data_IF_628370100910
#
_entry.id   IF_628370100910
#
_cell.length_a   1.000
_cell.length_b   1.000
_cell.length_c   1.000
_cell.angle_alpha   90.00
_cell.angle_beta   90.00
_cell.angle_gamma   90.00
#
_symmetry.space_group_name_H-M   'P 1'
#
loop_
_entity.id
_entity.type
_entity.pdbx_description
1 polymer ?
#
# COMPACT_ATOMS: atom_id res chain seq x y z
N UNK A 1 -8.95 -21.92 -21.58
CA UNK A 1 -8.75 -20.09 -21.32
C UNK A 1 -8.55 -20.61 -19.48
N UNK A 2 -7.66 -19.80 -18.57
CA UNK A 2 -7.69 -20.22 -17.11
C UNK A 2 -8.32 -18.61 -16.66
N UNK A 3 -9.71 -18.79 -15.90
CA UNK A 3 -10.06 -17.91 -15.01
C UNK A 3 -9.56 -17.00 -14.55
N UNK A 4 -8.58 -15.84 -14.97
CA UNK A 4 -7.60 -14.91 -14.14
C UNK A 4 -8.34 -14.42 -12.96
N UNK A 5 -9.83 -14.16 -12.92
CA UNK A 5 -10.68 -13.10 -12.52
C UNK A 5 -10.26 -13.19 -10.71
N UNK A 6 -10.03 -14.44 -10.21
CA UNK A 6 -9.46 -14.59 -8.91
C UNK A 6 -8.11 -14.85 -8.42
N UNK A 7 -6.95 -14.69 -9.18
CA UNK A 7 -5.96 -14.62 -8.91
C UNK A 7 -5.09 -13.91 -7.54
N UNK A 8 -5.35 -14.31 -6.39
CA UNK A 8 -4.78 -13.46 -5.47
C UNK A 8 -3.34 -14.04 -5.03
N UNK A 9 -2.24 -14.66 -6.18
CA UNK A 9 -0.82 -14.64 -5.96
C UNK A 9 -0.14 -13.35 -5.62
N UNK A 10 -0.52 -12.73 -6.11
CA UNK A 10 -0.09 -10.79 -5.58
C UNK A 10 -0.29 -10.66 -4.47
N UNK A 11 -1.43 -10.58 -3.71
CA UNK A 11 -1.93 -10.41 -2.28
C UNK A 11 -0.97 -11.54 -1.73
N UNK A 12 -1.14 -12.49 -2.01
CA UNK A 12 -0.30 -13.19 -1.18
C UNK A 12 1.31 -13.28 -0.85
N UNK A 13 1.99 -13.35 -2.10
CA UNK A 13 3.18 -12.97 -1.54
C UNK A 13 3.22 -11.14 -1.14
N UNK A 14 2.93 -10.59 -1.28
CA UNK A 14 2.86 -8.98 -0.82
C UNK A 14 3.03 -9.12 0.79
N UNK A 15 1.72 -10.20 1.30
CA UNK A 15 1.56 -10.53 2.78
C UNK A 15 2.50 -11.61 3.19
N UNK A 16 3.17 -12.19 2.40
CA UNK A 16 3.99 -13.20 2.78
C UNK A 16 5.35 -12.29 3.11
N UNK A 17 5.60 -11.42 1.74
CA UNK A 17 6.71 -10.52 2.38
C UNK A 17 6.68 -10.35 2.97
N UNK A 18 5.77 -9.19 3.88
CA UNK A 18 5.83 -7.87 4.70
C UNK A 18 5.43 -8.90 6.25
N UNK A 19 5.22 -10.33 6.33
CA UNK A 19 5.34 -11.02 7.42
C UNK A 19 7.00 -11.46 7.67
N UNK A 20 7.30 -11.52 6.83
CA UNK A 20 8.58 -12.02 6.92
C UNK A 20 9.45 -10.82 7.31
N UNK A 21 9.14 -9.65 6.76
CA UNK A 21 10.33 -8.06 7.18
C UNK A 21 9.79 -8.06 8.25
N UNK A 22 8.53 -7.90 8.91
CA UNK A 22 7.94 -7.39 10.45
C UNK A 22 8.78 -8.55 11.32
N UNK A 23 8.70 -10.16 11.00
CA UNK A 23 9.84 -10.61 11.93
C UNK A 23 11.02 -10.39 12.26
N UNK A 24 11.53 -9.88 10.76
CA UNK A 24 13.57 -9.57 11.29
C UNK A 24 13.40 -8.12 11.72
N UNK A 25 12.47 -7.53 11.33
CA UNK A 25 12.33 -5.93 11.64
C UNK A 25 12.14 -6.07 13.61
N UNK A 26 11.63 -6.79 13.51
CA UNK A 26 11.13 -6.88 15.15
C UNK A 26 12.48 -7.25 15.75
N UNK A 27 13.38 -8.42 15.49
CA UNK A 27 14.50 -8.49 15.98
C UNK A 27 15.54 -8.04 16.02
N UNK A 28 15.65 -7.18 15.20
CA UNK A 28 16.43 -5.80 14.67
C UNK A 28 16.04 -4.51 16.11
N UNK A 29 14.38 -4.43 16.25
CA UNK A 29 14.02 -3.61 17.62
C UNK A 29 14.31 -4.05 18.40
N UNK A 30 14.66 -5.65 18.51
CA UNK A 30 14.97 -5.87 20.32
C UNK A 30 16.09 -6.56 20.51
N UNK A 31 16.92 -5.98 19.03
CA UNK A 31 18.60 -5.97 19.22
C UNK A 31 19.14 -7.91 19.40
N UNK A 32 18.36 -8.50 18.74
CA UNK A 32 18.25 -10.23 18.92
C UNK A 32 18.96 -10.71 17.64
N UNK A 33 18.51 -9.46 16.44
CA UNK A 33 18.74 -9.84 15.05
C UNK A 33 20.45 -9.91 15.01
N UNK A 34 21.05 -11.20 14.11
CA UNK A 34 22.16 -11.90 14.34
C UNK A 34 23.30 -11.14 13.16
N UNK A 35 22.43 -10.50 11.98
CA UNK A 35 22.92 -10.17 10.89
C UNK A 35 22.99 -8.27 11.00
N UNK A 36 22.04 -8.82 11.95
CA UNK A 36 21.58 -6.44 11.47
C UNK A 36 21.22 -6.04 12.93
N UNK A 37 22.52 -4.95 13.43
CA UNK A 37 22.29 -4.43 14.54
C UNK A 37 21.32 -2.99 14.63
N UNK A 38 21.64 -2.81 13.39
CA UNK A 38 20.32 -1.20 13.52
C UNK A 38 19.25 -1.54 12.16
N UNK A 39 18.58 -0.60 12.19
CA UNK A 39 16.89 -0.27 11.09
C UNK A 39 17.51 -0.42 9.63
N UNK A 40 18.34 0.69 9.90
CA UNK A 40 19.20 1.00 8.10
C UNK A 40 20.15 -0.04 7.95
N UNK A 41 20.50 -1.29 8.72
CA UNK A 41 20.97 -2.34 7.61
C UNK A 41 20.03 -2.99 7.37
N UNK A 42 19.03 -3.64 7.89
CA UNK A 42 17.96 -4.12 7.44
C UNK A 42 17.46 -3.56 6.45
N UNK A 43 17.01 -2.41 6.07
CA UNK A 43 16.14 -1.58 4.85
C UNK A 43 17.15 -1.77 4.02
N UNK A 44 18.54 -1.56 3.73
CA UNK A 44 19.72 -1.72 3.11
C UNK A 44 19.51 -2.97 2.23
N UNK A 45 19.68 -4.36 3.38
CA UNK A 45 19.57 -6.00 3.12
C UNK A 45 18.37 -6.14 2.49
N UNK A 46 17.42 -5.50 2.25
CA UNK A 46 15.99 -6.08 1.87
C UNK A 46 15.87 -4.80 0.67
N UNK A 47 16.47 -3.98 0.18
CA UNK A 47 16.07 -3.33 -0.63
C UNK A 47 14.56 -2.30 -0.45
N UNK A 48 14.45 -2.44 1.17
CA UNK A 48 12.97 -1.82 1.20
C UNK A 48 13.41 -0.40 1.84
N UNK A 49 12.02 0.65 1.34
CA UNK A 49 12.45 1.75 1.18
C UNK A 49 11.89 2.32 3.03
N UNK A 50 12.41 3.37 3.44
CA UNK A 50 12.06 2.94 5.15
C UNK A 50 10.37 3.61 5.59
N UNK A 51 9.86 4.46 4.55
CA UNK A 51 8.99 5.54 5.16
C UNK A 51 7.59 4.57 4.17
N UNK A 52 7.77 3.84 3.12
CA UNK A 52 6.79 2.64 2.79
C UNK A 52 6.85 1.59 4.06
N UNK A 53 7.93 1.06 4.16
CA UNK A 53 7.98 -0.02 5.17
C UNK A 53 7.02 0.43 6.67
N UNK A 54 7.27 1.40 7.32
CA UNK A 54 6.54 2.14 8.33
C UNK A 54 5.99 2.31 8.31
N UNK A 55 5.25 2.71 6.78
CA UNK A 55 3.36 2.96 6.90
C UNK A 55 2.62 1.82 7.03
N UNK A 56 2.95 0.63 6.50
CA UNK A 56 2.11 -0.99 6.79
C UNK A 56 2.27 -1.09 8.02
N UNK A 57 3.99 -1.37 8.52
CA UNK A 57 3.86 -1.86 9.50
C UNK A 57 3.77 -0.94 10.98
N UNK A 58 3.56 0.19 10.98
CA UNK A 58 2.68 1.31 11.52
C UNK A 58 1.05 0.84 11.77
N UNK A 59 0.79 0.46 10.82
CA UNK A 59 -1.06 0.21 10.15
C UNK A 59 -1.42 -0.67 11.42
N UNK A 60 -0.69 -1.88 10.88
CA UNK A 60 -0.77 -2.98 11.10
C UNK A 60 -0.06 -3.33 12.95
N UNK A 61 0.80 -2.72 13.14
CA UNK A 61 0.89 -2.92 14.87
C UNK A 61 -0.13 -1.85 15.27
N UNK A 62 -1.04 -0.75 15.03
CA UNK A 62 -2.25 -0.20 15.95
C UNK A 62 -3.52 -1.05 15.83
N UNK A 63 -4.15 -1.74 14.33
CA UNK A 63 -4.68 -2.96 13.98
C UNK A 63 -4.76 -4.23 14.43
N UNK A 64 -3.32 -5.19 13.97
CA UNK A 64 -2.86 -6.28 14.23
C UNK A 64 -3.51 -6.91 13.25
N UNK A 65 -4.16 -6.55 12.00
CA UNK A 65 -4.86 -6.97 10.84
C UNK A 65 -3.91 -7.07 9.88
N UNK A 66 -3.31 -8.22 9.66
CA UNK A 66 -2.63 -8.66 7.97
C UNK A 66 -2.94 -7.70 6.46
N UNK A 67 -4.52 -7.33 6.74
CA UNK A 67 -5.17 -7.09 5.23
C UNK A 67 -4.63 -5.26 5.40
N UNK A 68 -4.19 -4.67 5.98
CA UNK A 68 -3.44 -3.37 6.89
C UNK A 68 -2.04 -3.33 5.88
N UNK A 69 -1.27 -4.63 5.91
CA UNK A 69 0.29 -4.81 4.86
C UNK A 69 -0.14 -4.69 3.48
N UNK A 70 -1.42 -5.00 2.91
CA UNK A 70 -1.55 -5.05 1.17
C UNK A 70 -1.73 -2.88 1.05
N UNK A 71 -1.26 -2.82 -0.12
CA UNK A 71 -1.51 -1.69 -0.35
C UNK A 71 -2.65 -1.31 -0.98
N UNK A 72 -3.47 -0.24 -0.04
CA UNK A 72 -4.52 0.44 -0.14
C UNK A 72 -5.59 0.49 -1.60
N UNK A 73 -6.30 0.29 -1.96
CA UNK A 73 -7.46 0.99 -3.28
C UNK A 73 -6.86 2.44 -3.23
N UNK A 74 -6.10 2.98 -4.74
CA UNK A 74 -5.82 4.20 -4.71
C UNK A 74 -7.66 4.95 -4.81
N UNK A 75 -7.61 6.13 -4.24
CA UNK A 75 -9.11 7.01 -4.18
C UNK A 75 -8.81 7.46 -5.85
N UNK A 76 -10.06 7.98 -6.12
CA UNK A 76 -10.93 8.12 -7.31
C UNK A 76 -9.48 9.30 -7.95
N UNK A 77 -9.00 8.97 -9.05
CA UNK A 77 -8.20 9.49 -10.65
C UNK A 77 -9.07 10.93 -9.91
N UNK A 78 -7.75 11.75 -9.70
CA UNK A 78 -8.28 13.31 -9.77
C UNK A 78 -9.48 14.07 -11.00
N UNK A 79 -9.02 13.38 -11.78
CA UNK A 79 -9.75 14.21 -13.39
C UNK A 79 -11.14 13.49 -13.58
N UNK A 80 -11.63 12.42 -12.89
CA UNK A 80 -12.98 12.06 -13.14
C UNK A 80 -14.11 12.60 -12.07
N UNK A 81 -13.73 13.22 -11.52
CA UNK A 81 -14.37 14.22 -10.68
C UNK A 81 -15.33 16.02 -11.07
N UNK A 82 -14.93 16.00 -12.73
CA UNK A 82 -14.99 17.44 -13.20
C UNK A 82 -16.84 17.57 -13.82
N UNK A 83 -17.76 17.84 -12.33
CA UNK A 83 -18.94 18.23 -13.52
C UNK A 83 -18.97 18.25 -15.12
N UNK A 84 -19.05 18.05 -15.88
CA UNK A 84 -19.29 18.81 -16.89
C UNK A 84 -20.03 20.04 -17.09
N UNK A 85 -19.57 21.49 -17.00
CA UNK A 85 -20.09 22.12 -16.32
C UNK A 85 -21.21 22.78 -17.64
N UNK A 86 -22.88 22.18 -17.65
CA UNK A 86 -23.51 22.11 -18.07
C UNK A 86 -24.19 23.94 -18.49
N UNK A 87 -23.52 24.20 -19.48
CA UNK A 87 -23.88 25.35 -19.72
C UNK A 87 -25.03 25.62 -20.06
N UNK A 88 -26.05 26.43 -19.44
CA UNK A 88 -27.55 26.29 -19.77
C UNK A 88 -27.60 27.49 -21.22
N UNK A 89 -27.90 26.74 -22.64
CA UNK A 89 -28.57 28.00 -23.18
C UNK A 89 -29.50 28.16 -23.11
N UNK A 90 -28.97 29.19 -22.50
CA UNK A 90 -30.91 30.11 -22.12
C UNK A 90 -30.92 31.35 -22.89
N UNK A 91 -30.03 31.65 -24.25
CA UNK A 91 -29.86 32.79 -25.36
C UNK A 91 -30.41 31.56 -26.57
N UNK A 92 -32.31 31.59 -27.04
CA UNK A 92 -32.55 31.35 -28.74
C UNK A 92 -34.02 31.17 -28.56
N UNK A 93 -34.56 32.48 -27.92
CA UNK A 93 -36.02 32.98 -28.42
C UNK A 93 -35.66 34.26 -28.67
N UNK A 94 -35.41 34.60 -30.23
CA UNK A 94 -36.11 35.98 -31.14
C UNK A 94 -37.17 35.27 -31.71
N UNK A 95 -38.40 35.62 -31.52
CA UNK A 95 -39.24 34.95 -32.80
C UNK A 95 -40.51 35.70 -32.40
#
# INVERSE_FOLDING_TARGET
>A
MRNINNDLTLKRNYLNKYRFLISEYEQVKRGEHLNYRFAKEFYAAHDTDPRSFLLYYNRFKQSGNEQDLLPAKRGPKYSTRRPLLKMSSKYLTFG
#
